data_IF_268772433919
#
_entry.id   IF_268772433919
#
_cell.length_a   1.000
_cell.length_b   1.000
_cell.length_c   1.000
_cell.angle_alpha   90.00
_cell.angle_beta   90.00
_cell.angle_gamma   90.00
#
_symmetry.space_group_name_H-M   'P 1'
#
loop_
_entity.id
_entity.type
_entity.pdbx_description
1 polymer ?
#
# COMPACT_ATOMS: atom_id res chain seq x y z
N UNK A 1 -15.06 -22.54 6.75
CA UNK A 1 -15.20 -21.54 5.93
C UNK A 1 -14.54 -19.83 6.13
N UNK A 2 -13.79 -20.11 6.07
CA UNK A 2 -12.86 -18.74 6.39
C UNK A 2 -13.49 -17.35 5.33
N UNK A 3 -14.36 -16.53 5.75
CA UNK A 3 -15.09 -16.04 4.80
C UNK A 3 -13.90 -14.39 5.13
N UNK A 4 -13.27 -13.50 3.77
CA UNK A 4 -12.87 -12.80 3.62
C UNK A 4 -13.41 -11.81 4.56
N UNK A 5 -12.17 -10.69 5.28
CA UNK A 5 -13.09 -9.34 5.48
C UNK A 5 -13.74 -8.73 4.82
N UNK A 6 -13.50 -8.45 3.30
CA UNK A 6 -13.77 -7.76 2.82
C UNK A 6 -15.48 -8.44 2.37
N UNK A 7 -15.41 -9.51 2.18
CA UNK A 7 -16.88 -10.47 1.71
C UNK A 7 -17.84 -9.94 2.90
N UNK A 8 -17.35 -9.48 4.65
CA UNK A 8 -18.12 -9.24 5.68
C UNK A 8 -18.84 -7.23 5.63
N UNK A 9 -17.89 -6.86 4.99
CA UNK A 9 -17.73 -5.20 5.04
C UNK A 9 -18.83 -4.99 4.11
N UNK A 10 -18.61 -5.59 2.91
CA UNK A 10 -19.62 -5.64 1.67
C UNK A 10 -21.13 -6.66 1.51
N UNK A 11 -21.13 -7.16 2.19
CA UNK A 11 -22.67 -8.21 2.03
C UNK A 11 -23.54 -6.86 2.77
N UNK A 12 -24.57 -7.45 2.49
CA UNK A 12 -25.89 -6.77 2.49
C UNK A 12 -26.45 -7.20 3.97
N UNK A 13 -27.27 -5.78 4.75
CA UNK A 13 -27.37 -5.99 6.07
C UNK A 13 -28.12 -7.44 6.38
N UNK A 14 -27.32 -8.33 6.35
CA UNK A 14 -27.72 -9.42 7.50
C UNK A 14 -27.18 -9.13 9.33
N UNK A 15 -28.09 -9.61 9.80
CA UNK A 15 -27.90 -9.04 11.24
C UNK A 15 -26.67 -9.48 11.70
N UNK A 16 -25.78 -8.39 11.72
CA UNK A 16 -24.16 -9.13 12.17
C UNK A 16 -24.28 -9.59 13.99
N UNK A 17 -23.42 -10.46 14.06
CA UNK A 17 -23.98 -10.90 15.45
C UNK A 17 -22.77 -10.18 16.12
N UNK A 18 -23.56 -8.88 17.11
CA UNK A 18 -22.76 -8.06 17.79
C UNK A 18 -21.86 -8.69 19.29
N UNK A 19 -20.78 -8.64 18.90
CA UNK A 19 -20.16 -9.31 20.44
C UNK A 19 -19.48 -11.04 19.95
N UNK A 20 -19.84 -11.68 18.59
CA UNK A 20 -19.17 -12.96 18.88
C UNK A 20 -18.15 -13.16 17.74
N UNK A 21 -17.71 -11.90 17.30
CA UNK A 21 -16.63 -11.95 16.24
C UNK A 21 -15.90 -11.11 16.06
N UNK A 22 -14.44 -11.80 16.29
CA UNK A 22 -13.05 -11.38 16.51
C UNK A 22 -12.69 -10.66 15.12
N UNK A 23 -12.26 -9.51 14.82
CA UNK A 23 -11.31 -9.27 13.47
C UNK A 23 -9.84 -9.09 13.55
N UNK A 24 -9.70 -10.31 12.56
CA UNK A 24 -8.26 -10.28 12.65
C UNK A 24 -7.68 -9.33 11.29
N UNK A 25 -6.92 -8.44 11.13
CA UNK A 25 -6.28 -7.50 10.10
C UNK A 25 -5.28 -8.30 9.56
N UNK A 26 -5.23 -9.08 8.16
CA UNK A 26 -3.94 -8.75 7.77
C UNK A 26 -3.33 -8.28 7.01
N UNK A 27 -2.54 -7.64 6.96
CA UNK A 27 -1.59 -6.69 6.14
C UNK A 27 -0.19 -7.17 6.06
N UNK A 28 -0.08 -6.36 4.11
CA UNK A 28 1.24 -6.85 3.51
C UNK A 28 2.40 -7.34 4.79
N UNK A 29 3.15 -8.42 4.55
CA UNK A 29 4.47 -8.87 5.11
C UNK A 29 5.23 -7.32 5.19
N UNK A 30 6.05 -7.52 6.15
CA UNK A 30 7.07 -6.08 6.76
C UNK A 30 8.31 -6.21 5.67
N UNK A 31 9.09 -5.53 5.83
CA UNK A 31 10.25 -5.26 5.10
C UNK A 31 11.33 -6.21 6.37
N UNK A 32 10.68 -6.46 7.91
CA UNK A 32 11.19 -6.79 8.98
C UNK A 32 11.49 -8.61 8.74
N UNK A 33 9.94 -9.06 8.18
CA UNK A 33 9.31 -10.34 8.06
C UNK A 33 10.54 -11.03 6.72
N UNK A 34 10.61 -9.98 5.87
CA UNK A 34 11.14 -10.11 4.83
C UNK A 34 12.82 -10.61 4.81
N UNK A 35 13.18 -9.73 6.00
CA UNK A 35 14.79 -10.15 6.46
C UNK A 35 14.47 -11.54 6.87
N UNK A 36 13.62 -11.71 7.77
CA UNK A 36 13.71 -13.00 8.69
C UNK A 36 13.72 -13.80 7.79
N UNK A 37 12.88 -13.96 6.36
CA UNK A 37 12.48 -15.03 5.21
C UNK A 37 13.82 -15.45 4.33
N UNK A 38 14.22 -13.90 4.81
CA UNK A 38 15.45 -14.16 3.80
C UNK A 38 17.36 -14.63 4.98
N UNK A 39 16.62 -15.16 5.82
CA UNK A 39 17.62 -15.39 7.26
C UNK A 39 18.79 -14.56 7.34
N UNK A 40 18.11 -13.29 7.10
CA UNK A 40 19.13 -11.87 7.18
C UNK A 40 19.36 -11.44 9.21
N UNK A 41 19.67 -12.48 9.88
CA UNK A 41 19.93 -12.75 11.13
C UNK A 41 20.80 -11.36 11.72
N UNK A 42 22.18 -11.08 11.10
CA UNK A 42 22.41 -9.85 12.01
C UNK A 42 22.26 -9.12 11.89
N UNK A 43 21.25 -8.67 10.40
CA UNK A 43 20.66 -7.07 9.84
C UNK A 43 19.47 -6.95 11.44
N UNK A 44 18.76 -8.25 11.52
CA UNK A 44 17.70 -8.27 12.46
C UNK A 44 17.95 -8.11 13.60
N UNK A 45 19.35 -8.48 14.51
CA UNK A 45 19.64 -8.61 15.56
C UNK A 45 20.44 -6.98 16.09
N UNK A 46 20.76 -6.47 14.58
CA UNK A 46 21.18 -5.37 14.81
C UNK A 46 20.16 -3.98 14.91
N UNK A 47 19.10 -4.47 13.78
CA UNK A 47 17.99 -3.69 14.15
C UNK A 47 17.07 -4.32 15.24
N UNK A 48 17.09 -4.75 16.33
CA UNK A 48 16.18 -5.17 17.42
C UNK A 48 17.35 -4.27 18.38
N UNK A 49 18.48 -4.05 18.22
CA UNK A 49 19.24 -3.52 19.51
C UNK A 49 19.26 -2.17 18.90
N UNK A 50 19.45 -1.39 18.35
CA UNK A 50 19.41 -0.35 17.55
C UNK A 50 17.97 1.21 18.37
N UNK A 51 18.72 1.43 19.47
CA UNK A 51 17.80 2.30 20.06
C UNK A 51 17.94 3.92 20.06
N UNK A 52 19.36 4.04 19.49
CA UNK A 52 19.18 5.52 19.29
C UNK A 52 19.50 6.09 18.06
N UNK A 53 19.25 7.65 17.93
CA UNK A 53 19.15 8.29 16.14
C UNK A 53 20.35 8.10 15.67
N UNK A 54 21.42 7.58 16.15
CA UNK A 54 22.67 7.93 15.52
C UNK A 54 22.93 6.86 13.97
N UNK A 55 23.72 7.41 13.35
CA UNK A 55 23.79 6.92 11.90
C UNK A 55 24.05 5.53 11.91
N UNK A 56 23.56 4.74 10.84
CA UNK A 56 23.96 3.38 10.86
C UNK A 56 25.21 3.20 10.00
N UNK A 57 26.15 2.14 10.43
CA UNK A 57 27.50 2.12 10.20
C UNK A 57 27.27 1.76 9.09
N UNK A 58 28.13 1.64 8.08
CA UNK A 58 28.32 1.25 6.43
C UNK A 58 28.31 -0.34 6.28
N UNK A 59 28.33 -0.79 7.59
CA UNK A 59 28.37 -2.38 7.21
C UNK A 59 27.28 -3.10 7.16
N UNK A 60 26.12 -2.13 7.96
CA UNK A 60 24.77 -2.42 8.49
C UNK A 60 23.98 -1.39 7.20
N UNK A 61 24.35 -0.53 7.32
CA UNK A 61 23.40 0.50 6.50
C UNK A 61 23.34 0.08 4.62
N UNK A 62 24.41 -0.34 4.27
CA UNK A 62 24.22 -0.74 2.44
C UNK A 62 24.01 -2.27 2.01
N UNK A 63 24.04 -2.94 3.59
CA UNK A 63 23.14 -4.55 2.80
C UNK A 63 21.58 -4.17 3.25
N UNK A 64 21.38 -3.06 4.24
CA UNK A 64 19.82 -2.68 4.93
C UNK A 64 19.31 -2.22 3.60
N UNK A 65 19.92 -1.01 2.84
CA UNK A 65 19.49 -0.21 1.73
C UNK A 65 19.21 -1.47 0.30
N UNK A 66 20.10 -2.36 0.21
CA UNK A 66 20.14 -3.05 -1.07
C UNK A 66 19.05 -4.23 -0.32
N UNK A 67 18.76 -4.47 0.39
CA UNK A 67 17.27 -5.80 1.05
C UNK A 67 16.34 -4.50 0.90
N UNK A 68 15.96 -3.29 1.29
CA UNK A 68 14.66 -2.67 0.52
C UNK A 68 14.63 -2.00 -0.47
N UNK A 69 15.35 -2.55 -1.45
CA UNK A 69 15.63 -2.02 -2.82
C UNK A 69 14.76 -3.10 -3.58
N UNK A 70 15.24 -4.53 -2.58
CA UNK A 70 14.73 -6.11 -2.97
C UNK A 70 13.39 -5.89 -2.51
N UNK A 71 13.17 -5.24 -1.46
CA UNK A 71 11.60 -5.32 -1.15
C UNK A 71 10.58 -4.39 -1.47
N UNK A 72 11.06 -3.16 -2.06
CA UNK A 72 10.39 -2.85 -3.06
C UNK A 72 10.23 -3.21 -4.50
N UNK A 73 10.75 -4.17 -5.22
CA UNK A 73 10.31 -4.98 -6.30
C UNK A 73 9.25 -5.55 -5.78
N UNK A 74 9.56 -6.69 -4.75
CA UNK A 74 8.96 -7.91 -4.19
C UNK A 74 7.50 -7.36 -3.70
N UNK A 75 7.62 -6.69 -2.53
CA UNK A 75 6.55 -6.04 -2.08
C UNK A 75 5.86 -7.18 -0.47
N UNK A 76 5.31 -6.96 0.08
CA UNK A 76 5.01 -7.64 1.09
C UNK A 76 3.93 -8.83 1.12
N UNK A 77 3.22 -8.72 -0.63
CA UNK A 77 2.19 -9.91 -1.24
C UNK A 77 2.77 -11.27 -0.83
N UNK A 78 2.08 -11.81 0.31
CA UNK A 78 2.67 -13.61 0.64
C UNK A 78 3.45 -14.16 -0.67
N UNK A 79 2.05 -14.43 -1.44
CA UNK A 79 2.81 -15.15 -2.95
C UNK A 79 4.22 -14.57 -3.95
N UNK A 80 3.98 -13.47 -3.88
CA UNK A 80 5.63 -12.54 -4.45
C UNK A 80 6.84 -13.08 -3.71
N UNK A 81 6.13 -12.98 -2.36
CA UNK A 81 7.21 -13.23 -1.02
C UNK A 81 8.14 -14.36 -1.20
N UNK A 82 6.80 -15.83 -0.62
CA UNK A 82 7.09 -16.65 -0.81
C UNK A 82 8.09 -16.98 -2.14
N UNK A 83 7.76 -16.76 -3.31
CA UNK A 83 8.29 -17.04 -4.68
C UNK A 83 9.46 -16.69 -4.98
N UNK A 84 9.95 -15.33 -4.21
CA UNK A 84 11.35 -14.80 -4.24
C UNK A 84 12.45 -15.43 -3.19
N UNK A 85 11.47 -15.80 -2.14
CA UNK A 85 12.41 -16.56 -0.91
C UNK A 85 12.80 -17.84 -1.07
N UNK A 86 11.72 -18.88 -2.14
CA UNK A 86 12.19 -19.79 -2.35
C UNK A 86 12.64 -20.33 -4.04
N UNK A 87 12.87 -19.24 -4.72
CA UNK A 87 13.47 -19.23 -5.89
C UNK A 87 15.24 -18.30 -6.15
N UNK A 88 14.78 -17.29 -5.39
CA UNK A 88 16.05 -16.03 -5.48
C UNK A 88 15.94 -15.54 -6.86
N UNK A 89 14.93 -15.49 -7.88
CA UNK A 89 14.43 -14.95 -8.93
C UNK A 89 13.25 -14.25 -9.26
N UNK A 90 13.53 -13.03 -9.98
CA UNK A 90 12.87 -11.96 -10.07
C UNK A 90 11.42 -12.30 -11.50
N UNK A 91 12.44 -13.09 -12.00
CA UNK A 91 11.52 -13.75 -13.56
C UNK A 91 9.94 -13.68 -13.25
N UNK A 92 9.30 -13.99 -12.45
CA UNK A 92 7.89 -14.53 -12.34
C UNK A 92 7.09 -13.12 -11.41
N UNK A 93 8.07 -12.53 -10.17
CA UNK A 93 7.02 -11.60 -9.73
C UNK A 93 6.17 -10.62 -10.65
N UNK A 94 6.21 -10.33 -11.27
CA UNK A 94 5.69 -9.80 -12.01
C UNK A 94 4.48 -9.65 -12.68
N UNK A 95 4.45 -11.04 -12.74
CA UNK A 95 3.58 -11.82 -13.45
C UNK A 95 2.51 -12.06 -12.04
N UNK A 96 2.91 -12.11 -10.83
CA UNK A 96 2.27 -12.76 -9.91
C UNK A 96 1.90 -11.21 -9.51
N UNK A 97 2.43 -10.28 -9.78
CA UNK A 97 2.02 -8.78 -8.71
C UNK A 97 0.36 -8.37 -10.11
N UNK A 98 0.71 -8.66 -11.20
CA UNK A 98 0.25 -8.29 -12.08
C UNK A 98 -1.46 -9.19 -11.77
N UNK A 99 -1.10 -10.50 -11.36
CA UNK A 99 -2.32 -11.65 -11.36
C UNK A 99 -3.10 -11.31 -10.15
N UNK A 100 -2.77 -10.38 -9.24
CA UNK A 100 -2.83 -9.85 -7.51
C UNK A 100 -3.90 -8.57 -8.22
N UNK A 101 -3.30 -7.85 -9.21
CA UNK A 101 -3.97 -6.54 -9.60
C UNK A 101 -5.00 -6.78 -10.29
N UNK A 102 -5.11 -7.57 -11.00
CA UNK A 102 -6.39 -8.21 -11.91
C UNK A 102 -7.45 -9.30 -11.04
N UNK A 103 -6.83 -9.55 -10.09
CA UNK A 103 -8.17 -10.16 -8.92
C UNK A 103 -8.69 -9.01 -8.39
N UNK A 104 -7.80 -7.65 -7.78
CA UNK A 104 -8.67 -7.02 -7.68
C UNK A 104 -9.49 -6.13 -7.97
N UNK A 105 -9.02 -6.17 -9.66
CA UNK A 105 -9.99 -5.71 -10.65
C UNK A 105 -11.31 -6.22 -10.60
N UNK A 106 -11.24 -7.80 -10.95
CA UNK A 106 -12.48 -8.38 -11.06
C UNK A 106 -13.27 -8.17 -9.67
N UNK A 107 -12.45 -8.66 -8.69
CA UNK A 107 -13.74 -8.21 -7.42
C UNK A 107 -13.62 -6.43 -7.53
N UNK A 108 -13.73 -5.70 -7.87
CA UNK A 108 -14.28 -4.68 -8.13
C UNK A 108 -15.53 -4.96 -8.78
N UNK A 109 -15.50 -5.47 -10.07
CA UNK A 109 -16.77 -5.81 -10.88
C UNK A 109 -17.61 -6.56 -9.85
N UNK A 110 -17.22 -6.86 -8.54
CA UNK A 110 -18.88 -7.48 -7.92
C UNK A 110 -19.39 -6.60 -7.07
N UNK A 111 -19.22 -5.16 -7.39
CA UNK A 111 -19.45 -4.33 -6.60
C UNK A 111 -21.42 -4.18 -6.63
N UNK A 112 -22.30 -3.50 -6.10
CA UNK A 112 -23.66 -4.07 -6.26
C UNK A 112 -24.08 -3.14 -6.83
N UNK A 113 -23.71 -1.91 -7.28
CA UNK A 113 -23.88 -1.00 -8.24
C UNK A 113 -22.96 -1.19 -9.25
N UNK A 114 -23.57 -1.57 -10.34
CA UNK A 114 -22.22 -1.42 -12.00
C UNK A 114 -22.22 -0.25 -12.27
N UNK A 115 -22.56 0.59 -12.01
CA UNK A 115 -22.12 2.54 -12.45
C UNK A 115 -20.75 2.78 -11.53
N UNK A 116 -20.73 1.85 -10.44
CA UNK A 116 -20.16 2.14 -9.37
C UNK A 116 -18.28 1.60 -9.90
N UNK A 117 -18.31 0.72 -10.74
CA UNK A 117 -17.21 -0.36 -11.20
C UNK A 117 -16.46 0.32 -12.40
N UNK A 118 -16.86 1.09 -12.92
CA UNK A 118 -15.84 2.43 -13.87
C UNK A 118 -15.08 3.38 -12.96
N UNK A 119 -15.80 3.63 -12.34
CA UNK A 119 -15.36 4.46 -10.74
C UNK A 119 -14.27 4.11 -10.31
N UNK A 120 -14.35 2.67 -9.54
CA UNK A 120 -13.01 2.37 -8.58
C UNK A 120 -12.05 2.21 -9.80
N UNK A 121 -12.24 1.70 -11.04
CA UNK A 121 -11.39 1.27 -11.83
C UNK A 121 -10.63 2.40 -12.16
N UNK A 122 -11.21 3.83 -12.29
CA UNK A 122 -10.51 5.18 -12.38
C UNK A 122 -9.87 6.08 -11.43
N UNK A 123 -10.07 5.41 -10.01
CA UNK A 123 -9.46 5.98 -8.95
C UNK A 123 -8.01 5.01 -9.12
N UNK A 124 -8.19 3.78 -8.68
CA UNK A 124 -7.34 2.41 -8.85
C UNK A 124 -6.09 2.72 -9.79
N UNK A 125 -6.49 3.13 -11.23
CA UNK A 125 -5.19 3.19 -12.28
C UNK A 125 -5.16 4.83 -12.05
N UNK A 126 -5.30 5.65 -11.27
CA UNK A 126 -4.65 7.58 -10.66
C UNK A 126 -4.17 7.22 -9.72
N UNK A 127 -3.46 5.72 -9.21
CA UNK A 127 -2.67 5.98 -7.81
C UNK A 127 -1.37 6.28 -7.97
N UNK A 128 -1.20 5.72 -8.95
CA UNK A 128 0.47 5.82 -9.74
C UNK A 128 0.78 7.77 -10.01
N UNK A 129 -0.03 8.75 -10.99
CA UNK A 129 0.21 9.67 -10.98
C UNK A 129 -0.89 10.48 -9.96
N UNK A 130 -1.05 10.26 -8.92
CA UNK A 130 -1.43 10.61 -7.63
C UNK A 130 -0.10 10.45 -6.72
N UNK A 131 0.50 10.05 -6.89
CA UNK A 131 1.44 9.88 -5.91
C UNK A 131 3.06 10.57 -6.78
N UNK A 132 3.44 9.80 -7.96
CA UNK A 132 4.15 10.94 -8.82
C UNK A 132 4.56 12.17 -8.78
N UNK A 133 3.76 12.94 -8.31
CA UNK A 133 3.50 14.81 -8.24
C UNK A 133 3.47 14.77 -6.70
N UNK A 134 4.74 15.94 -6.52
CA UNK A 134 4.45 16.23 -5.58
C UNK A 134 3.56 17.23 -5.01
N UNK A 135 2.26 16.85 -5.17
CA UNK A 135 0.80 17.30 -4.89
C UNK A 135 0.58 16.71 -3.10
N UNK A 136 -0.09 18.00 -2.66
CA UNK A 136 0.11 18.03 -1.26
C UNK A 136 -1.50 17.10 -1.08
N UNK A 137 -2.22 16.40 -1.89
CA UNK A 137 -3.67 16.14 -1.71
C UNK A 137 -3.40 15.20 -2.49
N UNK A 138 -5.18 14.00 -2.82
CA UNK A 138 -5.55 13.49 -3.76
C UNK A 138 -6.53 14.62 -4.71
N UNK A 139 -6.20 14.61 -6.24
CA UNK A 139 -6.76 15.29 -7.04
C UNK A 139 -7.63 14.40 -7.81
N UNK A 140 -8.78 14.80 -8.10
CA UNK A 140 -10.01 14.19 -8.75
C UNK A 140 -10.01 13.98 -10.32
N UNK A 141 -9.30 15.40 -10.57
CA UNK A 141 -9.04 16.02 -12.13
C UNK A 141 -7.91 14.37 -12.28
N UNK A 142 -7.10 14.32 -11.72
CA UNK A 142 -6.46 12.98 -11.59
C UNK A 142 -6.72 11.89 -12.19
N UNK A 143 -7.91 11.57 -11.48
CA UNK A 143 -8.73 10.48 -11.75
C UNK A 143 -9.38 9.90 -13.22
N UNK A 144 -9.93 11.23 -13.55
CA UNK A 144 -10.48 11.64 -14.77
C UNK A 144 -10.83 13.06 -14.63
N UNK A 145 -10.81 13.78 -16.39
CA UNK A 145 -10.80 14.77 -16.61
C UNK A 145 -12.36 15.63 -16.25
N UNK A 146 -12.51 16.86 -15.39
CA UNK A 146 -13.39 17.18 -14.93
C UNK A 146 -14.46 16.69 -13.85
N UNK A 147 -14.03 15.15 -13.32
CA UNK A 147 -14.07 14.81 -11.81
C UNK A 147 -14.31 15.57 -11.24
N UNK A 148 -15.59 15.64 -10.18
CA UNK A 148 -15.93 16.37 -8.66
C UNK A 148 -16.08 15.37 -7.53
N UNK A 149 -15.50 15.74 -6.44
CA UNK A 149 -15.31 14.83 -5.25
C UNK A 149 -16.92 13.90 -4.89
N UNK A 150 -17.96 14.48 -5.09
CA UNK A 150 -19.06 14.05 -5.09
C UNK A 150 -19.40 12.64 -5.77
N UNK A 151 -18.64 12.69 -6.46
CA UNK A 151 -19.07 11.58 -7.93
C UNK A 151 -18.14 10.00 -7.56
N UNK A 152 -17.12 10.33 -6.67
CA UNK A 152 -15.85 9.41 -6.80
C UNK A 152 -16.32 9.03 -5.14
N UNK A 153 -16.69 9.38 -4.28
CA UNK A 153 -16.92 9.64 -3.14
C UNK A 153 -17.28 8.12 -2.45
N UNK A 154 -18.21 7.49 -3.21
CA UNK A 154 -18.38 6.45 -2.62
C UNK A 154 -17.69 4.98 -3.41
N UNK A 155 -16.95 5.29 -4.16
CA UNK A 155 -16.18 4.44 -5.04
C UNK A 155 -14.90 4.19 -4.34
N UNK A 156 -14.59 5.67 -3.68
CA UNK A 156 -13.01 6.22 -2.83
C UNK A 156 -13.20 5.36 -1.03
N UNK A 157 -14.49 5.57 -0.78
CA UNK A 157 -14.17 4.69 0.52
C UNK A 157 -14.75 3.22 0.20
N UNK A 158 -15.14 3.06 -1.37
CA UNK A 158 -15.53 1.66 -1.17
C UNK A 158 -13.97 0.59 -1.07
N UNK A 159 -12.76 1.29 -1.70
CA UNK A 159 -11.57 0.88 -2.09
C UNK A 159 -10.87 0.85 -0.52
N UNK A 160 -10.83 1.85 0.16
CA UNK A 160 -10.64 2.42 1.62
C UNK A 160 -11.37 1.00 2.17
N UNK A 161 -12.40 0.87 2.15
CA UNK A 161 -12.90 -0.32 3.12
C UNK A 161 -12.47 -1.67 2.62
N UNK A 162 -12.61 -1.66 1.57
CA UNK A 162 -11.45 -3.50 1.13
C UNK A 162 -10.14 -3.05 0.81
N UNK A 163 -9.53 -2.67 1.90
CA UNK A 163 -8.39 -1.85 2.36
C UNK A 163 -7.19 -2.50 1.14
N UNK A 164 -7.28 -2.45 -0.04
CA UNK A 164 -6.48 -2.50 -1.25
C UNK A 164 -6.13 -0.92 -1.20
N UNK A 165 -6.57 0.58 -0.69
CA UNK A 165 -5.66 1.30 -0.87
C UNK A 165 -6.27 2.18 0.89
N UNK A 166 -5.03 2.91 1.23
CA UNK A 166 -5.25 3.41 2.56
C UNK A 166 -5.28 5.21 2.31
N UNK A 167 -6.46 5.44 2.85
CA UNK A 167 -6.74 7.07 2.99
C UNK A 167 -6.23 8.16 4.10
N UNK A 168 -5.06 8.91 3.76
CA UNK A 168 -4.89 9.89 5.06
C UNK A 168 -5.17 11.10 5.20
N UNK A 169 -5.78 11.80 6.03
CA UNK A 169 -6.27 12.61 6.09
C UNK A 169 -4.82 13.81 6.51
N UNK A 170 -5.41 14.88 5.66
CA UNK A 170 -4.36 15.76 6.48
C UNK A 170 -4.62 16.44 7.57
N UNK A 171 -3.76 16.73 8.69
CA UNK A 171 -3.81 17.62 10.20
C UNK A 171 -3.69 18.98 9.83
N UNK A 172 -4.33 20.05 10.04
CA UNK A 172 -3.74 21.35 9.74
C UNK A 172 -3.24 21.48 11.50
N UNK A 173 -3.29 21.16 12.04
CA UNK A 173 -2.39 21.31 13.52
C UNK A 173 -2.34 19.56 14.79
N UNK A 174 -1.12 19.34 15.07
CA UNK A 174 -0.33 18.95 15.66
C UNK A 174 -1.00 19.46 17.29
N UNK A 175 -2.26 18.67 17.81
CA UNK A 175 -2.63 18.83 18.55
C UNK A 175 -3.96 17.75 18.67
N UNK A 176 -4.25 17.49 20.09
CA UNK A 176 -5.21 16.21 20.61
C UNK A 176 -6.40 16.79 20.64
N UNK A 177 -7.71 16.14 20.19
CA UNK A 177 -7.39 14.89 19.50
C UNK A 177 -7.00 15.12 18.22
N UNK A 178 -6.26 14.47 17.37
CA UNK A 178 -6.10 14.34 16.05
C UNK A 178 -7.51 14.81 15.08
N UNK A 179 -8.13 14.29 15.18
CA UNK A 179 -9.82 14.03 14.74
C UNK A 179 -10.32 15.87 14.52
N UNK A 180 -10.24 16.79 15.48
CA UNK A 180 -10.69 17.87 15.53
C UNK A 180 -9.63 18.55 14.44
N UNK A 181 -8.80 18.57 13.77
CA UNK A 181 -7.75 19.34 13.46
C UNK A 181 -7.23 18.77 12.00
N UNK A 182 -8.47 17.27 11.35
CA UNK A 182 -8.26 17.19 10.41
C UNK A 182 -9.43 18.11 9.37
N UNK A 183 -8.30 17.78 7.97
CA UNK A 183 -8.71 18.79 7.05
C UNK A 183 -10.13 17.61 6.24
N UNK A 184 -10.76 17.52 6.26
CA UNK A 184 -11.78 16.52 5.07
C UNK A 184 -11.40 17.36 3.84
N UNK A 185 -11.17 18.03 3.08
CA UNK A 185 -11.06 18.84 2.04
C UNK A 185 -9.15 18.02 1.32
N UNK A 186 -8.29 17.71 2.34
CA UNK A 186 -7.07 17.45 1.77
C UNK A 186 -7.04 16.00 2.67
N UNK A 187 -6.57 14.92 1.45
CA UNK A 187 -6.09 13.88 1.79
C UNK A 187 -5.19 12.92 0.74
N UNK A 188 -4.35 12.27 1.11
CA UNK A 188 -3.57 11.71 0.55
C UNK A 188 -4.07 9.92 0.21
N UNK A 189 -3.96 9.21 -0.68
CA UNK A 189 -4.35 7.58 -1.22
C UNK A 189 -3.05 6.98 -1.56
N UNK A 190 -2.79 5.67 -1.06
CA UNK A 190 -1.93 4.75 -1.23
C UNK A 190 -2.38 3.57 -1.30
N UNK A 191 -1.55 2.81 -2.33
CA UNK A 191 -1.59 1.48 -2.35
C UNK A 191 -1.61 0.63 -0.80
N UNK A 192 -2.21 -0.30 -1.06
CA UNK A 192 -2.12 -1.46 0.20
C UNK A 192 -0.75 -1.71 0.24
N UNK A 193 0.04 -2.04 -0.66
CA UNK A 193 1.40 -2.26 -0.90
C UNK A 193 2.36 -1.15 -2.06
N UNK A 194 3.57 -1.08 -1.51
CA UNK A 194 4.73 -0.70 -2.81
C UNK A 194 4.67 -1.09 -3.82
N UNK A 195 4.98 -2.21 -3.72
CA UNK A 195 5.32 -3.12 -5.29
C UNK A 195 4.05 -3.28 -6.24
N UNK A 196 2.58 -2.95 -5.88
CA UNK A 196 1.65 -3.61 -6.00
C UNK A 196 1.72 -1.79 -6.83
N UNK A 197 1.88 -1.03 -5.88
CA UNK A 197 2.28 0.68 -6.69
C UNK A 197 3.24 0.56 -8.11
N UNK A 198 4.32 0.12 -7.29
CA UNK A 198 5.30 0.06 -9.04
C UNK A 198 4.75 -0.87 -10.12
N UNK A 199 3.95 -2.00 -10.03
CA UNK A 199 3.43 -2.36 -10.96
C UNK A 199 1.93 -2.08 -11.84
N UNK A 200 1.36 -1.19 -10.91
CA UNK A 200 0.40 -0.26 -11.66
C UNK A 200 0.57 0.81 -12.14
N UNK A 201 2.18 1.28 -11.50
CA UNK A 201 3.06 2.52 -12.24
C UNK A 201 3.49 1.66 -13.89
N UNK A 202 3.45 0.67 -14.00
CA UNK A 202 3.79 0.17 -15.21
C UNK A 202 5.66 -0.23 -15.49
N UNK A 203 5.97 0.25 -14.35
CA UNK A 203 7.63 -0.26 -13.89
C UNK A 203 7.81 -1.48 -13.45
N UNK A 204 8.79 -1.95 -14.42
CA UNK A 204 9.40 -3.40 -14.64
C UNK A 204 10.38 -3.60 -13.89
N UNK A 205 10.67 -4.38 -13.24
CA UNK A 205 12.15 -4.94 -12.65
C UNK A 205 13.43 -4.35 -13.08
N UNK A 206 13.65 -4.24 -14.01
CA UNK A 206 14.62 -3.69 -15.18
C UNK A 206 15.12 -2.37 -14.96
N UNK A 207 13.83 -1.68 -14.70
CA UNK A 207 13.57 0.16 -14.91
C UNK A 207 13.95 0.52 -13.29
N UNK A 208 14.11 -0.64 -12.29
CA UNK A 208 13.82 0.31 -10.72
C UNK A 208 15.41 -0.48 -10.42
N UNK A 209 16.26 -1.53 -11.08
CA UNK A 209 17.35 -1.81 -10.95
C UNK A 209 18.63 -0.95 -11.76
N UNK A 210 17.86 -0.52 -12.56
CA UNK A 210 18.96 0.40 -13.66
C UNK A 210 18.02 1.48 -13.71
N UNK A 211 18.11 2.49 -12.64
CA UNK A 211 17.61 3.74 -12.60
C UNK A 211 17.89 4.83 -13.54
N UNK A 212 16.97 4.74 -14.35
CA UNK A 212 16.85 6.67 -15.31
C UNK A 212 16.36 7.30 -14.67
N UNK A 213 16.98 8.98 -14.90
CA UNK A 213 16.62 9.78 -14.60
C UNK A 213 14.65 9.88 -14.28
N UNK A 214 14.42 9.03 -15.30
CA UNK A 214 12.85 8.84 -15.39
C UNK A 214 11.99 8.25 -14.37
N UNK A 215 12.88 7.32 -13.34
CA UNK A 215 12.94 6.47 -12.45
C UNK A 215 13.17 7.55 -10.90
N UNK A 216 14.09 8.64 -11.57
CA UNK A 216 14.27 9.49 -10.35
C UNK A 216 13.26 10.06 -9.90
N UNK A 217 11.81 10.32 -10.39
CA UNK A 217 11.29 11.12 -9.79
C UNK A 217 9.68 10.20 -9.23
N UNK A 218 9.66 9.55 -9.46
CA UNK A 218 9.12 8.44 -8.98
C UNK A 218 9.56 8.07 -7.52
N UNK A 219 11.11 8.00 -7.33
CA UNK A 219 11.40 7.43 -6.10
C UNK A 219 10.59 7.55 -4.52
N UNK A 220 10.33 8.97 -4.25
CA UNK A 220 9.41 9.73 -3.64
C UNK A 220 8.35 9.11 -3.59
N UNK A 221 7.32 8.38 -4.71
CA UNK A 221 5.93 8.26 -4.62
C UNK A 221 6.39 6.72 -3.88
N UNK A 222 7.29 6.25 -3.76
CA UNK A 222 7.19 4.91 -3.23
C UNK A 222 7.90 5.20 -1.86
N UNK A 223 8.97 5.65 -1.65
CA UNK A 223 9.65 5.75 -0.27
C UNK A 223 7.79 6.16 0.92
N UNK A 224 7.59 7.10 0.11
CA UNK A 224 6.15 7.75 0.72
C UNK A 224 4.90 6.61 1.30
N UNK A 225 5.10 5.83 0.41
CA UNK A 225 3.52 4.67 -0.06
C UNK A 225 4.29 3.32 1.19
N UNK A 226 5.85 3.51 1.18
CA UNK A 226 6.22 1.92 2.12
C UNK A 226 6.65 2.70 3.15
N UNK A 227 6.84 4.14 4.03
CA UNK A 227 6.75 4.33 4.99
C UNK A 227 5.46 4.56 5.74
N UNK A 228 4.30 5.03 4.85
CA UNK A 228 3.21 4.39 5.55
C UNK A 228 2.47 3.10 5.56
N UNK A 229 2.71 2.25 4.91
CA UNK A 229 2.51 0.85 4.54
C UNK A 229 3.27 0.19 5.97
N UNK A 230 4.89 0.51 6.53
CA UNK A 230 5.46 0.33 7.77
C UNK A 230 4.25 0.77 8.88
N UNK A 231 4.40 1.86 9.02
CA UNK A 231 3.46 2.85 9.96
C UNK A 231 2.37 2.31 10.23
N UNK A 232 1.65 2.07 9.48
CA UNK A 232 0.38 0.94 9.76
C UNK A 232 0.14 -0.08 10.48
N UNK A 233 1.55 -1.01 10.36
CA UNK A 233 1.73 -2.22 10.83
C UNK A 233 2.37 -1.78 12.17
N UNK A 234 3.27 -0.82 12.65
CA UNK A 234 3.62 -0.56 13.39
C UNK A 234 2.66 0.19 14.49
N UNK A 235 1.69 0.98 14.02
CA UNK A 235 0.86 1.52 14.84
C UNK A 235 -0.63 1.11 14.31
N UNK A 236 -0.89 0.15 15.08
CA UNK A 236 -2.53 -0.70 14.54
C UNK A 236 -3.73 0.04 14.85
N UNK A 237 -3.39 1.43 15.56
CA UNK A 237 -4.34 2.63 15.41
C UNK A 237 -5.18 2.83 14.00
N UNK A 238 -6.09 3.60 13.90
CA UNK A 238 -6.24 4.35 12.59
C UNK A 238 -5.39 5.41 12.36
N UNK A 239 -4.24 5.59 11.41
CA UNK A 239 -3.50 6.41 10.87
C UNK A 239 -4.07 7.86 10.45
N UNK A 240 -3.96 8.51 11.43
CA UNK A 240 -4.81 9.93 10.61
C UNK A 240 -3.65 11.01 11.13
#
# INVERSE_FOLDING_TARGET
PTRRSSDLALAKPSSFPVGQVDFLRILPLTFREMLVAEDEKNLIAYLDAKVDLDPIPDAFFNPLVENLKKYFLIGGMPEAMARWVNEKHSGQIDGILWSIIQAYERDFAKHPEPREYPKLMHIWHSLPSQLARENKKFLYQLVKQGARAREYEDALHWLVSAEVVTKVPRCTKPALPLSAYEDLSAFKVYAADVALLRRLAQLDISSFLHPTQLCTEFKGAFVENYILQALTVAFPVPLR
#
